data_IF_584997646387
#
_entry.id   IF_584997646387
#
_cell.length_a   1.000
_cell.length_b   1.000
_cell.length_c   1.000
_cell.angle_alpha   90.00
_cell.angle_beta   90.00
_cell.angle_gamma   90.00
#
_symmetry.space_group_name_H-M   'P 1'
#
loop_
_entity.id
_entity.type
_entity.pdbx_description
1 polymer ?
#
# COMPACT_ATOMS: atom_id res chain seq x y z
N UNK A 1 25.44 49.55 -41.06
CA UNK A 1 25.44 50.90 -41.15
C UNK A 1 24.47 52.04 -40.59
N UNK A 2 24.88 51.79 -39.37
CA UNK A 2 24.35 52.91 -38.14
C UNK A 2 24.04 54.31 -38.63
N UNK A 3 22.91 54.54 -38.42
CA UNK A 3 22.59 55.69 -38.50
C UNK A 3 22.50 56.84 -37.43
N UNK A 4 22.66 58.01 -37.12
CA UNK A 4 23.68 58.48 -36.45
C UNK A 4 22.80 59.43 -35.26
N UNK A 5 23.95 60.02 -34.36
CA UNK A 5 23.53 60.65 -33.13
C UNK A 5 22.65 61.82 -32.88
N UNK A 6 22.19 62.39 -32.03
CA UNK A 6 21.49 63.23 -31.49
C UNK A 6 21.71 63.50 -29.99
N UNK A 7 22.29 65.24 -29.61
CA UNK A 7 22.84 65.34 -28.71
C UNK A 7 22.10 65.48 -27.16
N UNK A 8 23.07 65.14 -26.04
CA UNK A 8 22.99 65.90 -24.74
C UNK A 8 21.92 66.77 -24.16
N UNK A 9 21.35 66.58 -23.22
CA UNK A 9 21.23 67.45 -22.20
C UNK A 9 20.90 66.43 -20.71
N UNK A 10 21.63 66.67 -19.57
CA UNK A 10 21.43 68.17 -18.66
C UNK A 10 21.73 67.40 -17.52
N UNK A 11 22.49 66.66 -16.63
CA UNK A 11 22.91 66.73 -15.27
C UNK A 11 22.46 67.87 -14.40
N UNK A 12 21.41 67.84 -13.56
CA UNK A 12 21.22 68.80 -12.69
C UNK A 12 22.03 68.96 -11.50
N UNK A 13 22.48 70.21 -10.99
CA UNK A 13 23.56 70.02 -9.87
C UNK A 13 23.33 69.84 -8.53
N UNK A 14 24.63 68.65 -7.89
CA UNK A 14 24.16 68.70 -6.33
C UNK A 14 24.70 70.10 -5.95
N UNK A 15 23.24 70.22 -4.96
CA UNK A 15 23.78 71.33 -4.17
C UNK A 15 23.77 70.77 -2.69
N UNK A 16 25.26 70.52 -2.27
CA UNK A 16 25.42 70.66 -0.72
C UNK A 16 25.45 71.98 -0.10
N UNK A 17 24.78 72.36 0.53
CA UNK A 17 24.21 73.57 1.58
C UNK A 17 23.58 73.73 2.29
N UNK A 18 22.96 73.34 3.21
CA UNK A 18 22.07 73.84 4.18
C UNK A 18 22.52 73.21 6.01
N UNK A 19 24.09 73.68 6.25
CA UNK A 19 24.64 73.42 7.64
C UNK A 19 24.76 74.88 7.83
N UNK A 20 24.59 74.78 9.25
CA UNK A 20 24.77 76.38 9.85
C UNK A 20 23.49 77.40 9.87
N UNK A 21 22.39 77.05 10.56
CA UNK A 21 21.23 78.27 11.29
C UNK A 21 20.59 76.67 12.34
N UNK A 22 21.75 76.31 12.85
CA UNK A 22 20.42 75.36 14.17
C UNK A 22 21.60 76.25 15.58
N UNK A 23 21.91 77.92 15.40
CA UNK A 23 22.64 78.04 16.82
C UNK A 23 21.82 79.47 17.68
N UNK A 24 20.38 79.28 17.63
CA UNK A 24 19.52 79.99 17.96
C UNK A 24 18.31 79.57 18.86
N UNK A 25 18.57 79.39 20.74
CA UNK A 25 17.89 78.18 21.13
C UNK A 25 16.30 77.45 20.69
N UNK A 26 16.02 77.14 20.58
CA UNK A 26 15.22 76.06 21.22
C UNK A 26 15.00 74.03 21.38
N UNK A 27 15.19 74.19 23.14
CA UNK A 27 15.49 73.18 23.22
C UNK A 27 14.27 71.82 23.02
N UNK A 28 14.73 70.96 22.73
CA UNK A 28 13.63 69.86 22.93
C UNK A 28 12.35 69.24 21.71
N UNK A 29 11.80 68.57 21.15
CA UNK A 29 12.49 66.77 21.17
C UNK A 29 12.02 66.06 20.03
N UNK A 30 12.21 66.06 18.60
CA UNK A 30 12.09 65.37 17.41
C UNK A 30 13.34 65.12 16.94
N UNK A 31 13.72 63.55 16.53
CA UNK A 31 14.90 63.27 15.90
C UNK A 31 14.50 62.86 14.54
N UNK A 32 13.28 63.10 14.24
CA UNK A 32 13.00 62.96 12.69
C UNK A 32 12.35 64.08 11.57
N UNK A 33 12.41 65.40 12.30
CA UNK A 33 11.59 66.17 11.32
C UNK A 33 12.87 66.54 10.42
N UNK A 34 12.70 66.88 9.17
CA UNK A 34 13.03 67.11 8.04
C UNK A 34 12.90 68.39 7.94
N UNK A 35 13.77 69.05 7.44
CA UNK A 35 13.33 70.75 6.98
C UNK A 35 13.53 70.85 5.50
N UNK A 36 12.74 71.03 4.88
CA UNK A 36 13.18 71.71 3.21
C UNK A 36 12.83 73.07 2.93
N UNK A 37 13.94 73.90 2.84
CA UNK A 37 13.80 75.17 2.66
C UNK A 37 13.62 75.20 0.85
N UNK A 38 12.32 75.77 0.55
CA UNK A 38 12.43 76.17 -0.84
C UNK A 38 12.22 77.49 -1.02
N UNK A 39 13.23 78.14 -1.83
CA UNK A 39 13.44 79.45 -1.87
C UNK A 39 12.45 80.06 -3.31
N UNK A 40 11.57 80.68 -3.23
CA UNK A 40 10.30 81.15 -4.92
C UNK A 40 10.76 82.69 -4.19
N UNK A 41 11.32 83.26 -4.74
CA UNK A 41 11.17 85.33 -5.16
C UNK A 41 10.14 85.88 -3.71
N UNK A 42 11.39 86.32 -3.14
CA UNK A 42 10.96 87.42 -2.27
C UNK A 42 10.51 87.37 -0.84
N UNK A 43 9.93 86.24 -0.76
CA UNK A 43 8.66 86.01 0.49
C UNK A 43 9.09 84.69 0.80
N UNK A 44 9.83 84.50 2.22
CA UNK A 44 10.29 82.89 3.43
C UNK A 44 8.49 82.65 3.92
N UNK A 45 7.80 81.86 3.46
CA UNK A 45 6.81 81.41 4.19
C UNK A 45 7.56 80.36 4.58
N UNK A 46 7.21 79.82 5.77
CA UNK A 46 7.53 78.62 6.45
C UNK A 46 5.58 77.76 6.52
N UNK A 47 5.70 76.73 5.18
CA UNK A 47 4.78 76.00 5.55
C UNK A 47 5.08 74.93 6.48
N UNK A 48 4.03 74.77 7.60
CA UNK A 48 4.94 73.61 8.08
C UNK A 48 3.65 72.43 7.13
N UNK A 49 4.87 71.73 6.75
CA UNK A 49 3.82 70.31 6.29
C UNK A 49 3.11 69.81 7.86
N UNK A 50 1.94 70.56 7.92
CA UNK A 50 1.18 69.82 8.99
C UNK A 50 0.56 68.03 8.45
N UNK A 51 1.26 67.21 9.68
CA UNK A 51 1.41 66.21 9.20
C UNK A 51 -0.07 65.56 8.85
N UNK A 52 0.46 65.41 7.42
CA UNK A 52 -1.34 64.52 6.33
C UNK A 52 -1.46 63.23 7.48
N UNK A 53 -2.66 63.16 8.07
CA UNK A 53 -3.09 62.77 9.31
C UNK A 53 -3.09 60.77 8.53
N UNK A 54 -2.10 59.97 8.90
CA UNK A 54 -2.14 58.80 8.29
C UNK A 54 -3.47 58.37 8.86
N UNK A 55 -4.35 57.89 8.31
CA UNK A 55 -5.75 56.91 8.88
C UNK A 55 -4.98 55.96 9.43
N UNK A 56 -5.21 56.06 11.19
CA UNK A 56 -4.28 54.62 12.23
C UNK A 56 -5.81 53.75 12.46
N UNK A 57 -5.79 53.33 10.76
CA UNK A 57 -6.55 51.84 10.43
C UNK A 57 -5.66 51.33 9.74
N UNK A 58 -4.43 51.08 9.81
CA UNK A 58 -3.34 49.96 8.87
C UNK A 58 -3.01 49.16 9.32
N UNK A 59 -2.19 48.87 11.27
CA UNK A 59 -1.89 47.65 11.65
C UNK A 59 -3.17 46.33 11.64
N UNK A 60 -4.12 46.85 12.20
CA UNK A 60 -4.95 45.38 11.88
C UNK A 60 -5.36 44.96 11.24
N UNK A 61 -5.58 45.67 9.77
CA UNK A 61 -5.97 45.36 8.23
C UNK A 61 -4.53 44.22 7.82
N UNK A 62 -3.38 45.17 7.75
CA UNK A 62 -2.49 44.98 7.04
C UNK A 62 -1.73 43.07 7.62
N UNK A 63 -2.38 43.06 8.90
CA UNK A 63 -2.48 41.53 9.97
C UNK A 63 -3.52 40.83 9.01
N UNK A 64 -4.79 41.21 8.78
CA UNK A 64 -5.77 40.17 8.45
C UNK A 64 -5.37 39.32 6.86
N UNK A 65 -4.48 40.94 5.66
CA UNK A 65 -4.38 40.95 4.24
C UNK A 65 -3.41 39.76 4.22
N UNK A 66 -2.20 39.89 5.28
CA UNK A 66 -0.99 38.77 5.00
C UNK A 66 -1.31 37.75 5.40
N UNK A 67 -2.26 37.63 6.32
CA UNK A 67 -3.39 36.28 7.25
C UNK A 67 -4.23 35.26 5.85
N UNK A 68 -4.49 36.55 5.05
CA UNK A 68 -5.48 35.71 4.16
C UNK A 68 -4.02 35.47 3.22
N UNK A 69 -3.56 35.70 2.62
CA UNK A 69 -2.24 35.39 1.69
C UNK A 69 -1.43 34.39 2.13
N UNK A 70 -0.97 34.11 3.20
CA UNK A 70 -0.74 33.15 3.64
C UNK A 70 -1.66 31.90 3.72
N UNK A 71 -2.42 32.03 4.06
CA UNK A 71 -3.42 30.85 3.98
C UNK A 71 -4.11 30.74 2.41
N UNK A 72 -3.79 31.48 1.64
CA UNK A 72 -4.04 31.23 0.08
C UNK A 72 -3.36 30.72 -0.16
N UNK A 73 -1.34 30.58 -0.34
CA UNK A 73 -0.42 30.15 -0.34
C UNK A 73 -0.66 28.76 0.58
N UNK A 74 -0.58 28.78 1.36
CA UNK A 74 -0.55 27.48 2.38
C UNK A 74 -1.65 26.51 1.04
N UNK A 75 -2.92 27.26 0.98
CA UNK A 75 -3.92 26.06 0.47
C UNK A 75 -3.23 25.72 -1.61
N UNK A 76 -2.83 26.53 -1.87
CA UNK A 76 -2.00 26.12 -3.06
C UNK A 76 -0.91 25.21 -3.13
N UNK A 77 0.06 25.45 -1.89
CA UNK A 77 0.79 24.70 -1.61
C UNK A 77 0.65 23.20 -1.24
N UNK A 78 -0.83 23.27 -0.57
CA UNK A 78 -1.36 21.43 -0.30
C UNK A 78 -1.93 21.02 -1.59
N UNK A 79 -2.24 22.08 -2.53
CA UNK A 79 -3.26 21.22 -3.64
C UNK A 79 -1.95 21.16 -4.88
N UNK A 80 -0.36 21.78 -4.04
CA UNK A 80 0.52 21.25 -5.56
C UNK A 80 1.25 20.18 -4.96
N UNK A 81 1.35 19.89 -3.69
CA UNK A 81 2.45 18.66 -3.33
C UNK A 81 1.97 17.22 -3.59
N UNK A 82 0.64 17.02 -3.67
CA UNK A 82 0.08 15.42 -4.26
C UNK A 82 0.85 15.32 -5.48
N UNK A 83 0.45 16.35 -6.39
CA UNK A 83 0.93 16.16 -7.79
C UNK A 83 3.14 15.77 -7.50
N UNK A 84 3.48 16.47 -6.94
CA UNK A 84 5.26 16.31 -6.92
C UNK A 84 5.44 15.05 -6.42
N UNK A 85 4.39 14.45 -5.41
CA UNK A 85 4.31 12.96 -4.78
C UNK A 85 4.44 12.09 -5.63
N UNK A 86 3.23 11.72 -6.34
CA UNK A 86 2.62 10.94 -7.73
C UNK A 86 3.50 10.70 -8.58
N UNK A 87 4.06 11.79 -9.08
CA UNK A 87 5.16 11.46 -10.32
C UNK A 87 6.28 10.35 -9.63
N UNK A 88 6.57 10.46 -8.27
CA UNK A 88 8.07 9.56 -7.82
C UNK A 88 7.55 7.94 -7.57
N UNK A 89 5.92 8.38 -7.33
CA UNK A 89 5.34 6.94 -7.45
C UNK A 89 5.40 6.23 -8.95
N UNK A 90 4.97 6.76 -9.53
CA UNK A 90 4.96 6.10 -11.26
C UNK A 90 6.08 5.26 -11.13
N UNK A 91 7.06 5.92 -11.27
CA UNK A 91 8.69 4.89 -11.12
C UNK A 91 9.11 3.99 -10.80
N UNK A 92 8.46 3.90 -9.20
CA UNK A 92 8.37 2.44 -8.81
C UNK A 92 7.49 1.74 -9.01
N UNK A 93 6.26 1.92 -10.07
CA UNK A 93 5.31 0.90 -10.31
C UNK A 93 6.11 0.20 -11.29
N UNK A 94 6.54 0.61 -12.60
CA UNK A 94 6.56 0.60 -13.42
C UNK A 94 8.23 -1.01 -13.56
N UNK A 95 8.77 -0.75 -12.47
CA UNK A 95 9.95 -1.66 -12.34
C UNK A 95 9.29 -3.00 -11.48
N UNK A 96 8.00 -2.86 -10.86
CA UNK A 96 7.88 -4.14 -10.14
C UNK A 96 6.86 -4.88 -11.06
N UNK A 97 6.29 -4.52 -11.88
CA UNK A 97 5.41 -5.11 -12.67
C UNK A 97 6.37 -6.03 -13.66
N UNK A 98 7.31 -5.51 -14.09
CA UNK A 98 8.26 -6.76 -15.03
C UNK A 98 8.99 -7.53 -13.79
N UNK A 99 9.35 -7.71 -12.66
CA UNK A 99 9.66 -8.65 -11.93
C UNK A 99 8.89 -9.47 -11.71
N UNK A 100 7.50 -9.32 -11.53
CA UNK A 100 6.02 -9.53 -11.08
C UNK A 100 6.09 -11.03 -12.70
N UNK A 101 5.98 -10.53 -13.55
CA UNK A 101 5.77 -11.23 -14.72
C UNK A 101 7.28 -12.23 -14.92
N UNK A 102 8.29 -11.83 -14.78
CA UNK A 102 9.00 -12.61 -15.06
C UNK A 102 9.14 -13.47 -13.94
N UNK A 103 8.86 -13.58 -12.80
CA UNK A 103 8.70 -14.59 -11.62
C UNK A 103 7.75 -15.36 -12.16
N UNK A 104 6.46 -14.82 -12.61
CA UNK A 104 5.59 -15.74 -12.81
C UNK A 104 5.16 -16.82 -13.87
N UNK A 105 6.84 -15.63 -15.33
CA UNK A 105 6.73 -17.06 -16.08
C UNK A 105 7.78 -18.14 -15.75
N UNK A 106 8.29 -17.76 -14.75
CA UNK A 106 9.61 -18.75 -14.40
C UNK A 106 9.00 -19.87 -13.41
N UNK A 107 7.92 -19.61 -12.40
CA UNK A 107 7.39 -20.70 -11.85
C UNK A 107 6.54 -21.42 -13.06
N UNK A 108 5.61 -20.57 -14.04
CA UNK A 108 4.74 -21.44 -15.10
C UNK A 108 5.73 -22.49 -15.90
N UNK A 109 7.20 -21.72 -16.28
CA UNK A 109 8.04 -22.73 -16.55
C UNK A 109 8.57 -23.80 -15.90
N UNK A 110 8.30 -24.24 -14.67
CA UNK A 110 8.64 -25.14 -13.48
C UNK A 110 7.39 -25.94 -13.58
N UNK A 111 6.63 -25.48 -13.42
CA UNK A 111 5.44 -26.33 -13.62
C UNK A 111 5.54 -27.32 -14.97
N UNK A 112 5.40 -26.67 -15.83
CA UNK A 112 5.69 -27.21 -17.16
C UNK A 112 6.36 -28.29 -16.98
N UNK A 113 8.08 -28.43 -16.64
CA UNK A 113 8.83 -28.78 -16.63
C UNK A 113 8.43 -30.01 -15.63
N UNK A 114 8.07 -29.84 -14.01
CA UNK A 114 7.95 -30.77 -13.31
C UNK A 114 6.92 -31.45 -13.68
N UNK A 115 5.58 -31.29 -14.34
CA UNK A 115 5.05 -32.11 -15.30
C UNK A 115 5.55 -32.87 -16.27
N UNK A 116 6.30 -32.50 -17.20
CA UNK A 116 7.00 -33.46 -17.65
C UNK A 116 8.05 -34.80 -17.58
N UNK A 117 8.55 -34.39 -16.23
CA UNK A 117 9.33 -35.70 -15.70
C UNK A 117 8.34 -36.46 -15.43
N UNK A 118 7.21 -35.77 -14.43
CA UNK A 118 6.36 -36.75 -14.06
C UNK A 118 5.72 -37.46 -15.36
N UNK A 119 5.38 -37.21 -16.23
CA UNK A 119 5.01 -37.77 -17.17
C UNK A 119 6.18 -38.79 -18.07
N UNK A 120 7.48 -38.57 -17.57
CA UNK A 120 8.19 -39.34 -18.19
C UNK A 120 8.97 -40.45 -17.16
N UNK A 121 8.30 -39.94 -15.89
CA UNK A 121 8.48 -41.18 -14.64
C UNK A 121 9.87 -40.57 -14.05
N UNK A 122 10.50 -39.43 -14.30
CA UNK A 122 11.59 -39.12 -13.97
C UNK A 122 11.89 -38.06 -12.41
N UNK A 123 10.68 -38.85 -11.63
CA UNK A 123 10.42 -37.50 -10.91
C UNK A 123 10.58 -38.59 -9.48
N UNK A 124 11.43 -38.94 -8.56
CA UNK A 124 11.29 -38.93 -7.48
C UNK A 124 10.38 -38.17 -5.98
N UNK A 125 9.62 -38.90 -5.52
CA UNK A 125 8.51 -38.07 -5.11
C UNK A 125 9.46 -37.94 -3.52
N UNK A 126 9.09 -36.73 -2.94
CA UNK A 126 9.58 -36.29 -1.87
C UNK A 126 11.49 -35.58 -1.81
N UNK A 127 11.93 -35.60 -2.85
CA UNK A 127 13.30 -34.85 -3.31
C UNK A 127 12.82 -33.48 -4.22
N UNK A 128 13.47 -32.45 -2.71
CA UNK A 128 13.72 -31.34 -3.14
C UNK A 128 14.35 -30.75 -4.71
N UNK A 129 14.36 -30.55 -5.39
CA UNK A 129 15.14 -29.97 -6.75
C UNK A 129 15.14 -28.50 -7.24
N UNK A 130 16.30 -28.12 -7.76
CA UNK A 130 16.62 -27.30 -7.93
C UNK A 130 16.49 -26.45 -9.67
N UNK A 131 16.16 -25.80 -9.77
CA UNK A 131 15.99 -25.63 -11.25
C UNK A 131 16.24 -23.90 -11.04
N UNK A 132 16.85 -23.37 -12.47
CA UNK A 132 17.29 -22.01 -12.80
C UNK A 132 16.59 -21.60 -13.89
N UNK A 133 15.88 -20.53 -14.65
CA UNK A 133 15.11 -20.10 -15.33
C UNK A 133 15.91 -18.56 -16.10
N UNK A 134 16.75 -18.53 -16.27
CA UNK A 134 17.10 -17.25 -16.84
C UNK A 134 17.83 -17.09 -15.26
N UNK A 135 17.54 -15.48 -14.79
CA UNK A 135 18.32 -15.23 -13.37
C UNK A 135 17.51 -16.01 -12.44
N UNK A 136 16.31 -16.21 -12.53
CA UNK A 136 15.19 -17.04 -11.72
C UNK A 136 15.51 -18.25 -11.15
N UNK A 137 16.07 -18.30 -9.56
CA UNK A 137 16.65 -19.85 -9.09
C UNK A 137 14.92 -20.32 -8.17
N UNK A 138 14.63 -21.74 -8.81
CA UNK A 138 13.56 -22.16 -8.53
C UNK A 138 13.70 -23.83 -7.39
N UNK A 139 13.29 -23.96 -6.33
CA UNK A 139 12.95 -25.05 -5.69
C UNK A 139 11.45 -25.45 -5.72
N UNK A 140 11.37 -26.73 -6.14
CA UNK A 140 10.39 -27.24 -6.37
C UNK A 140 10.64 -28.63 -5.32
N UNK A 141 9.33 -29.45 -4.99
CA UNK A 141 9.32 -30.40 -4.49
C UNK A 141 7.65 -31.46 -5.06
N UNK A 142 8.54 -32.43 -5.30
CA UNK A 142 6.73 -33.34 -6.01
C UNK A 142 6.22 -34.33 -4.56
N UNK A 143 4.88 -34.22 -3.56
CA UNK A 143 4.70 -35.29 -3.38
C UNK A 143 3.28 -36.18 -3.74
N UNK A 144 3.19 -37.40 -3.67
CA UNK A 144 2.20 -38.05 -3.79
C UNK A 144 0.98 -37.92 -2.85
N UNK A 145 -0.08 -37.52 -3.20
CA UNK A 145 -1.16 -37.35 -2.58
C UNK A 145 -2.01 -38.71 -2.43
N UNK A 146 -1.42 -39.38 -3.19
CA UNK A 146 -2.44 -40.87 -3.22
C UNK A 146 -2.27 -41.54 -1.90
N UNK A 147 -0.92 -41.58 -1.22
CA UNK A 147 -0.74 -42.26 0.50
C UNK A 147 -1.40 -41.55 1.61
N UNK A 148 -2.58 -40.59 0.96
CA UNK A 148 -3.05 -39.78 2.53
C UNK A 148 -4.81 -39.92 1.77
N UNK A 149 -5.47 -40.26 2.68
CA UNK A 149 -6.89 -40.52 3.28
C UNK A 149 -7.53 -39.26 2.31
N UNK A 150 -8.31 -39.65 1.62
CA UNK A 150 -8.96 -38.96 0.57
C UNK A 150 -10.56 -38.92 1.69
N UNK A 151 -10.68 -37.14 2.04
CA UNK A 151 -11.89 -36.86 2.79
C UNK A 151 -13.08 -36.96 2.18
N UNK A 152 -13.02 -36.89 0.96
CA UNK A 152 -14.24 -37.07 0.34
C UNK A 152 -14.88 -38.74 -0.32
N UNK A 153 -13.98 -39.47 -0.21
CA UNK A 153 -13.91 -41.12 -0.88
C UNK A 153 -13.81 -42.41 -0.20
N UNK A 154 -12.94 -41.91 1.34
CA UNK A 154 -12.70 -42.57 1.80
C UNK A 154 -13.55 -43.28 2.41
N UNK A 155 -13.10 -44.92 2.58
CA UNK A 155 -14.37 -45.55 3.80
C UNK A 155 -14.91 -44.89 4.92
N UNK A 156 -15.88 -45.56 5.58
CA UNK A 156 -15.77 -45.32 6.84
C UNK A 156 -15.31 -46.06 8.09
N UNK A 157 -14.49 -47.20 7.91
CA UNK A 157 -13.48 -47.42 8.44
C UNK A 157 -11.80 -46.88 8.14
N UNK A 158 -11.61 -46.18 7.02
CA UNK A 158 -10.57 -45.52 6.76
C UNK A 158 -10.80 -44.61 7.28
N UNK A 159 -11.59 -44.13 7.20
CA UNK A 159 -11.79 -42.70 8.54
C UNK A 159 -11.70 -43.44 9.86
N UNK A 160 -11.66 -44.23 10.60
CA UNK A 160 -12.24 -44.69 11.94
C UNK A 160 -10.83 -44.59 12.68
N UNK A 161 -9.84 -45.12 11.49
CA UNK A 161 -8.61 -45.75 11.61
C UNK A 161 -7.75 -44.74 11.67
N UNK A 162 -8.04 -43.45 10.59
CA UNK A 162 -7.46 -42.66 10.64
C UNK A 162 -7.32 -41.78 11.90
N UNK A 163 -8.68 -41.27 12.58
CA UNK A 163 -9.18 -41.00 13.87
C UNK A 163 -8.47 -41.10 14.79
N UNK A 164 -8.40 -43.07 14.78
CA UNK A 164 -7.98 -43.35 16.10
C UNK A 164 -6.38 -43.33 16.36
N UNK A 165 -5.65 -42.94 14.91
CA UNK A 165 -4.55 -43.09 15.19
C UNK A 165 -4.01 -42.29 14.96
N UNK A 166 -4.60 -41.34 15.24
CA UNK A 166 -4.42 -39.47 15.78
C UNK A 166 -4.94 -39.41 17.48
N UNK A 167 -5.19 -40.44 17.99
CA UNK A 167 -5.49 -40.57 19.44
C UNK A 167 -6.82 -40.23 20.17
N UNK A 168 -7.56 -39.76 18.67
CA UNK A 168 -8.71 -39.46 19.30
C UNK A 168 -10.06 -40.29 19.73
N UNK A 169 -11.16 -40.15 20.51
CA UNK A 169 -11.95 -40.95 21.15
C UNK A 169 -12.87 -41.49 20.61
N UNK A 170 -13.04 -42.77 20.85
CA UNK A 170 -14.30 -43.48 20.06
C UNK A 170 -15.32 -42.36 19.43
N UNK A 171 -15.78 -41.96 20.76
CA UNK A 171 -17.38 -41.24 20.45
C UNK A 171 -16.65 -40.51 19.69
N UNK A 172 -15.60 -39.29 19.69
CA UNK A 172 -15.02 -38.00 19.01
C UNK A 172 -14.94 -38.25 17.71
N UNK A 173 -14.67 -39.25 17.18
CA UNK A 173 -13.61 -40.42 16.11
C UNK A 173 -15.42 -40.37 15.44
N UNK A 174 -16.43 -40.73 15.70
CA UNK A 174 -17.70 -40.93 15.38
C UNK A 174 -18.35 -39.92 14.82
N UNK A 175 -18.53 -38.94 15.82
CA UNK A 175 -19.29 -37.54 15.70
C UNK A 175 -18.12 -36.98 14.50
N UNK A 176 -17.13 -37.13 14.29
CA UNK A 176 -16.17 -36.36 13.02
C UNK A 176 -16.80 -37.14 11.91
N UNK A 177 -16.47 -38.47 11.92
CA UNK A 177 -16.76 -39.14 10.90
C UNK A 177 -18.36 -38.99 10.19
N UNK A 178 -19.57 -38.76 11.05
CA UNK A 178 -20.67 -38.23 10.79
C UNK A 178 -20.39 -37.29 10.22
N UNK A 179 -20.11 -35.78 10.84
CA UNK A 179 -19.71 -35.03 9.87
C UNK A 179 -19.63 -35.19 8.21
N UNK A 180 -18.68 -35.42 8.35
CA UNK A 180 -17.61 -36.05 6.81
C UNK A 180 -18.68 -36.58 5.78
N UNK A 181 -19.46 -37.48 6.70
CA UNK A 181 -20.60 -38.19 6.21
C UNK A 181 -21.70 -37.68 5.29
N UNK A 182 -22.27 -36.69 6.60
CA UNK A 182 -23.03 -35.84 6.06
C UNK A 182 -22.82 -34.58 5.29
N UNK A 183 -21.52 -33.95 5.26
CA UNK A 183 -20.63 -33.12 4.18
C UNK A 183 -20.81 -34.01 2.79
N UNK A 184 -20.56 -35.34 3.08
CA UNK A 184 -20.76 -36.33 1.32
C UNK A 184 -22.14 -35.99 1.19
N UNK A 185 -22.79 -36.38 1.85
CA UNK A 185 -24.43 -36.37 1.21
C UNK A 185 -25.09 -35.00 0.77
N UNK A 186 -24.90 -34.72 1.33
CA UNK A 186 -25.12 -32.73 1.25
C UNK A 186 -24.19 -32.54 -0.53
N UNK A 187 -22.99 -32.63 -0.66
CA UNK A 187 -22.89 -32.63 -1.45
C UNK A 187 -23.39 -33.70 -2.89
N UNK A 188 -23.82 -34.32 -2.77
CA UNK A 188 -24.10 -35.68 -3.56
C UNK A 188 -25.78 -34.81 -3.79
N UNK A 189 -26.59 -34.13 -3.58
CA UNK A 189 -28.20 -34.19 -3.46
C UNK A 189 -27.99 -32.43 -3.53
N UNK A 190 -27.07 -31.97 -3.67
CA UNK A 190 -26.26 -30.86 -4.38
C UNK A 190 -25.98 -30.91 -6.08
N UNK A 191 -25.24 -31.73 -6.42
CA UNK A 191 -24.67 -32.32 -7.49
C UNK A 191 -26.08 -32.63 -8.37
N UNK A 192 -26.84 -33.39 -7.82
CA UNK A 192 -28.22 -33.11 -8.62
C UNK A 192 -29.76 -32.80 -8.80
N UNK A 193 -29.45 -31.38 -8.12
CA UNK A 193 -30.41 -30.55 -8.15
C UNK A 193 -30.31 -29.43 -9.15
N UNK A 194 -31.20 -29.18 -9.79
CA UNK A 194 -31.07 -28.07 -11.21
C UNK A 194 -30.68 -26.51 -10.48
N UNK A 195 -30.79 -26.83 -9.29
CA UNK A 195 -30.57 -24.96 -8.52
C UNK A 195 -29.10 -25.06 -8.35
N UNK A 196 -28.74 -23.65 -8.58
CA UNK A 196 -27.06 -23.59 -8.14
C UNK A 196 -26.96 -24.03 -6.62
N UNK A 197 -26.22 -24.81 -6.50
CA UNK A 197 -25.49 -25.50 -4.95
C UNK A 197 -25.26 -24.09 -4.01
N UNK A 198 -26.02 -23.88 -2.81
CA UNK A 198 -25.27 -23.34 -1.52
C UNK A 198 -24.00 -23.02 -1.74
N UNK A 199 -23.29 -21.94 -1.04
CA UNK A 199 -21.81 -21.96 -0.84
C UNK A 199 -21.62 -22.69 -0.03
N UNK A 200 -20.61 -23.78 0.09
CA UNK A 200 -20.50 -25.10 0.63
C UNK A 200 -21.61 -26.13 0.89
N UNK A 201 -21.89 -26.06 -0.20
CA UNK A 201 -22.65 -27.67 -0.73
C UNK A 201 -22.05 -28.62 -1.56
N UNK A 202 -21.18 -28.68 -2.23
CA UNK A 202 -20.25 -29.14 -3.05
C UNK A 202 -19.10 -29.96 -2.46
N UNK A 203 -18.36 -30.98 -3.02
CA UNK A 203 -17.54 -31.52 -1.96
C UNK A 203 -16.20 -31.09 -1.49
N UNK A 204 -15.84 -31.31 -0.60
CA UNK A 204 -14.65 -30.55 0.31
C UNK A 204 -13.33 -30.11 -0.90
N UNK A 205 -13.38 -28.88 -1.39
CA UNK A 205 -12.76 -28.43 -2.27
C UNK A 205 -11.17 -28.40 -1.95
N UNK A 206 -10.61 -28.11 -0.24
CA UNK A 206 -9.35 -28.00 0.26
C UNK A 206 -9.68 -28.58 1.47
N UNK A 207 -8.43 -29.51 1.83
CA UNK A 207 -8.41 -30.38 3.19
C UNK A 207 -8.95 -29.10 4.62
N UNK A 208 -8.25 -27.64 4.16
CA UNK A 208 -8.89 -26.92 5.18
C UNK A 208 -10.07 -26.62 5.98
N UNK A 209 -11.37 -27.21 4.85
CA UNK A 209 -12.48 -27.01 5.21
C UNK A 209 -13.18 -28.53 6.12
N UNK A 210 -11.59 -29.13 6.57
CA UNK A 210 -12.37 -30.25 7.82
C UNK A 210 -12.40 -28.96 9.39
N UNK A 211 -11.59 -28.21 9.03
CA UNK A 211 -11.46 -27.12 10.19
C UNK A 211 -13.05 -27.05 10.56
N UNK A 212 -13.98 -26.64 10.15
CA UNK A 212 -15.73 -26.02 10.11
C UNK A 212 -16.38 -27.58 10.01
N UNK A 213 -15.95 -29.05 9.89
CA UNK A 213 -16.31 -29.72 10.47
C UNK A 213 -15.62 -30.86 12.08
N UNK A 214 -14.63 -29.62 12.39
CA UNK A 214 -14.44 -30.23 13.92
C UNK A 214 -14.74 -29.61 14.80
N UNK A 215 -15.40 -28.56 14.71
CA UNK A 215 -16.11 -27.34 15.58
C UNK A 215 -15.63 -26.40 15.87
N UNK A 216 -16.57 -25.69 16.54
CA UNK A 216 -16.02 -24.05 17.40
C UNK A 216 -16.35 -24.68 18.74
N UNK A 217 -15.55 -25.06 19.37
CA UNK A 217 -15.90 -25.47 20.51
C UNK A 217 -14.86 -26.33 21.42
N UNK A 218 -13.48 -26.72 20.89
CA UNK A 218 -12.32 -27.18 21.58
C UNK A 218 -11.52 -26.55 21.52
N UNK A 219 -10.53 -26.22 22.22
CA UNK A 219 -8.98 -25.52 22.10
C UNK A 219 -8.32 -26.09 21.64
N UNK A 220 -8.87 -27.90 21.31
CA UNK A 220 -7.69 -28.29 21.31
C UNK A 220 -7.98 -28.58 19.75
N UNK A 221 -8.62 -28.42 19.21
CA UNK A 221 -8.96 -28.31 17.55
C UNK A 221 -7.93 -27.88 16.66
N UNK A 222 -7.42 -26.90 16.60
CA UNK A 222 -6.45 -26.38 15.65
C UNK A 222 -5.35 -27.31 16.03
N UNK A 223 -4.92 -27.84 16.81
CA UNK A 223 -3.77 -28.94 16.97
C UNK A 223 -3.80 -30.54 16.59
N UNK A 224 -5.47 -30.64 16.70
CA UNK A 224 -5.95 -31.84 16.25
C UNK A 224 -6.22 -31.46 14.82
N UNK A 225 -6.17 -30.56 14.38
CA UNK A 225 -6.17 -30.23 12.52
C UNK A 225 -4.76 -30.57 12.13
N UNK A 226 -3.61 -29.68 12.92
CA UNK A 226 -2.53 -29.71 12.12
C UNK A 226 -1.98 -31.53 12.04
N UNK A 227 -2.22 -31.69 13.51
CA UNK A 227 -1.84 -33.40 13.71
C UNK A 227 -2.13 -34.51 12.01
N UNK A 228 -3.72 -33.94 11.87
CA UNK A 228 -4.59 -34.63 10.99
C UNK A 228 -4.10 -34.03 9.36
N UNK A 229 -3.46 -32.70 8.98
CA UNK A 229 -3.12 -32.21 7.55
C UNK A 229 -2.42 -32.88 6.81
N UNK A 230 -1.16 -34.17 7.66
CA UNK A 230 -0.15 -34.25 6.58
C UNK A 230 -0.91 -35.78 5.88
N UNK A 231 -1.71 -36.35 6.81
CA UNK A 231 -2.16 -36.97 6.36
C UNK A 231 -3.39 -37.59 5.19
N UNK A 232 -4.21 -36.03 5.42
CA UNK A 232 -5.82 -36.01 4.71
C UNK A 232 -5.14 -35.26 3.34
N UNK A 233 -6.34 -35.50 2.62
CA UNK A 233 -6.41 -35.39 0.89
C UNK A 233 -7.82 -35.00 0.74
N UNK A 234 -8.28 -34.40 -0.41
CA UNK A 234 -9.54 -34.56 -1.25
C UNK A 234 -9.44 -34.45 -2.70
N UNK A 235 -8.61 -35.07 -2.94
CA UNK A 235 -8.28 -34.84 -4.63
C UNK A 235 -7.70 -36.15 -5.15
N UNK A 236 -7.48 -37.60 -4.44
CA UNK A 236 -7.36 -38.85 -5.03
C UNK A 236 -8.44 -39.68 -5.60
N UNK A 237 -9.85 -39.02 -4.71
CA UNK A 237 -10.80 -40.34 -5.51
C UNK A 237 -10.97 -41.25 -4.74
N UNK A 238 -9.64 -42.24 -4.34
CA UNK A 238 -9.70 -43.41 -3.25
C UNK A 238 -10.42 -43.54 -2.04
N UNK A 239 -11.19 -44.66 -2.29
CA UNK A 239 -11.45 -44.93 -1.11
C UNK A 239 -10.23 -45.36 0.01
N UNK A 240 -9.34 -46.23 -0.44
CA UNK A 240 -8.17 -46.35 0.54
C UNK A 240 -6.93 -45.77 -0.16
N UNK A 241 -6.02 -45.25 0.83
CA UNK A 241 -4.94 -44.50 0.47
C UNK A 241 -3.83 -46.08 -0.28
N UNK A 242 -3.12 -45.83 -1.38
CA UNK A 242 -2.15 -46.69 -1.56
C UNK A 242 -0.76 -47.04 -0.92
N UNK A 243 -1.10 -48.36 0.15
CA UNK A 243 -0.64 -48.56 0.67
C UNK A 243 1.29 -48.24 0.60
N UNK A 244 1.98 -48.80 -0.75
CA UNK A 244 3.03 -48.43 -1.31
C UNK A 244 3.59 -46.91 -1.27
N UNK A 245 2.54 -45.84 -1.17
CA UNK A 245 3.20 -43.94 -1.54
C UNK A 245 2.69 -43.70 0.61
N UNK A 246 1.97 -44.72 1.27
CA UNK A 246 1.81 -44.60 2.57
C UNK A 246 3.17 -43.77 3.37
N UNK A 247 3.32 -42.77 4.02
CA UNK A 247 4.43 -42.01 4.95
C UNK A 247 4.06 -42.10 6.49
#
# INVERSE_FOLDING_TARGET
>A
MAGPDGPAAGRPPRGRRCRRLAAAGRTASDPGARWLCRRSGGSLRMSVLSGSETPRWRRREEGMALLMTLWVLTAVAAMVTPLAVGARQEHLRDLRTVEDVTLRAAVDAAFARALAEIAAGAVALGEERRWRWGEVALRYLVTGESGRVDLNAASPETLDALFAAQGMSEADAEALRGRVLARRRRAEEAGGSTEPPEAGAGPLAHPSELRALLGEGRADDASLYAKLLPDITVWTAASRPAAALAR
#
